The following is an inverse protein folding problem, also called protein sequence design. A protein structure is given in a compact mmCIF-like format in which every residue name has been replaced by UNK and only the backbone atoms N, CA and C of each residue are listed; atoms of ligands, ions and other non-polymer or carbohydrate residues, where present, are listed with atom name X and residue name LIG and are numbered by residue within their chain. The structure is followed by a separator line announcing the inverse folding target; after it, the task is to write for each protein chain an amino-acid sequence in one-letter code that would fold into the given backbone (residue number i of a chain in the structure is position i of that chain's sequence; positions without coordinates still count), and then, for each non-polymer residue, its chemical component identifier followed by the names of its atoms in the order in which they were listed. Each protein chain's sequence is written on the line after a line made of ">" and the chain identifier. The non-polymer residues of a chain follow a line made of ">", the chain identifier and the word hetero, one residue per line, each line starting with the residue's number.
data_IF_410526084935
#
_entry.id   IF_410526084935
#
_cell.length_a   1.000
_cell.length_b   1.000
_cell.length_c   1.000
_cell.angle_alpha   90.00
_cell.angle_beta   90.00
_cell.angle_gamma   90.00
#
_symmetry.space_group_name_H-M   'P 1'
#
loop_
_entity.id
_entity.type
_entity.pdbx_description
1 polymer ?
#
# COMPACT_ATOMS: atom_id res chain seq x y z
N UNK A 1 -2.34 -29.10 18.82
CA UNK A 1 -1.40 -27.87 18.25
C UNK A 1 -0.50 -28.79 16.68
N UNK A 2 -0.86 -28.24 15.62
CA UNK A 2 -0.43 -28.79 14.41
C UNK A 2 0.46 -27.65 13.25
N UNK A 3 1.90 -27.73 13.74
CA UNK A 3 2.48 -26.43 13.33
C UNK A 3 3.01 -27.01 11.43
N UNK A 4 1.79 -28.03 11.02
CA UNK A 4 1.74 -27.98 9.31
C UNK A 4 1.29 -27.84 8.64
N UNK A 5 0.51 -26.68 8.98
CA UNK A 5 -1.15 -26.64 8.17
C UNK A 5 -0.77 -24.68 7.69
N UNK A 6 0.55 -24.07 7.73
CA UNK A 6 0.79 -22.84 7.59
C UNK A 6 1.04 -22.32 6.28
N UNK A 7 1.64 -23.54 5.15
CA UNK A 7 2.10 -23.16 3.49
C UNK A 7 0.53 -23.49 3.12
N UNK A 8 -0.28 -22.31 3.20
CA UNK A 8 -0.72 -22.21 2.09
C UNK A 8 -0.51 -21.46 0.81
N UNK A 9 -0.53 -22.09 -0.07
CA UNK A 9 0.58 -21.35 -1.42
C UNK A 9 0.11 -20.18 -1.62
N UNK A 10 1.27 -18.92 -1.37
CA UNK A 10 1.10 -17.73 -1.79
C UNK A 10 1.14 -17.55 -2.77
N UNK A 11 -0.26 -17.00 -3.83
CA UNK A 11 0.13 -16.73 -5.04
C UNK A 11 0.65 -14.95 -5.36
N UNK A 12 1.56 -15.33 -5.29
CA UNK A 12 2.40 -13.91 -6.01
C UNK A 12 2.39 -13.62 -7.55
N UNK A 13 1.71 -12.86 -7.65
CA UNK A 13 1.32 -12.38 -9.72
C UNK A 13 2.24 -10.81 -9.58
N UNK A 14 2.85 -10.94 -10.71
CA UNK A 14 3.41 -9.24 -11.02
C UNK A 14 2.32 -8.93 -12.04
N UNK A 15 2.01 -8.13 -11.93
CA UNK A 15 1.06 -6.89 -12.40
C UNK A 15 2.14 -6.61 -14.21
N UNK A 16 0.87 -6.78 -15.14
CA UNK A 16 1.79 -6.76 -16.29
C UNK A 16 1.86 -5.42 -16.69
N UNK A 17 2.40 -4.00 -16.36
CA UNK A 17 2.56 -2.61 -15.78
C UNK A 17 3.63 -2.88 -15.17
N UNK A 18 4.31 -3.70 -14.74
CA UNK A 18 5.72 -3.95 -14.24
C UNK A 18 6.59 -4.06 -15.10
N UNK A 19 6.47 -5.46 -16.34
CA UNK A 19 6.99 -4.82 -17.78
C UNK A 19 7.12 -3.97 -18.84
N UNK A 20 6.71 -3.14 -18.95
CA UNK A 20 6.81 -1.80 -19.89
C UNK A 20 7.75 -0.61 -18.88
N UNK A 21 7.51 -0.56 -17.29
CA UNK A 21 8.26 0.25 -16.66
C UNK A 21 9.69 -0.45 -16.62
N UNK A 22 9.82 -1.50 -16.51
CA UNK A 22 11.31 -2.33 -16.50
C UNK A 22 12.11 -2.36 -17.49
N UNK A 23 11.51 -2.07 -18.50
CA UNK A 23 12.24 -1.73 -19.98
C UNK A 23 12.63 -0.41 -19.92
N UNK A 24 11.41 0.41 -19.81
CA UNK A 24 11.85 1.89 -20.00
C UNK A 24 12.94 2.41 -19.38
N UNK A 25 13.30 1.83 -17.99
CA UNK A 25 14.25 2.06 -17.21
C UNK A 25 15.56 1.23 -17.57
N UNK A 26 15.47 0.63 -18.24
CA UNK A 26 16.95 -0.99 -18.65
C UNK A 26 17.38 0.40 -20.01
N UNK A 27 16.40 0.77 -21.03
CA UNK A 27 16.90 2.19 -21.65
C UNK A 27 17.19 2.93 -21.02
N UNK A 28 17.27 3.50 -20.73
CA UNK A 28 17.67 4.85 -19.66
C UNK A 28 18.91 4.56 -18.37
N UNK A 29 19.57 3.41 -18.81
CA UNK A 29 20.62 3.08 -18.49
C UNK A 29 21.05 3.50 -16.87
N UNK A 30 19.74 3.62 -16.31
CA UNK A 30 19.52 3.93 -14.40
C UNK A 30 19.53 2.20 -13.92
N UNK A 31 19.95 1.09 -14.07
CA UNK A 31 19.42 -0.36 -13.66
C UNK A 31 20.01 -0.01 -12.00
N UNK A 32 20.83 0.17 -11.72
CA UNK A 32 21.38 0.39 -10.37
C UNK A 32 19.95 1.09 -9.20
N UNK A 33 19.82 2.09 -10.14
CA UNK A 33 18.90 2.99 -9.03
C UNK A 33 17.29 2.05 -9.32
N UNK A 34 17.33 1.35 -10.25
CA UNK A 34 15.78 0.52 -10.50
C UNK A 34 15.49 -0.32 -9.19
N UNK A 35 16.75 -1.53 -9.40
CA UNK A 35 17.19 -2.40 -8.30
C UNK A 35 17.15 -1.58 -7.26
N UNK A 36 17.70 -0.63 -6.51
CA UNK A 36 17.33 0.06 -5.43
C UNK A 36 15.99 0.07 -5.19
N UNK A 37 15.15 1.01 -5.77
CA UNK A 37 13.89 0.84 -5.90
C UNK A 37 12.98 -0.53 -5.69
N UNK A 38 12.91 -1.05 -6.74
CA UNK A 38 12.37 -2.49 -6.45
C UNK A 38 12.82 -3.32 -5.09
N UNK A 39 14.15 -3.40 -4.68
CA UNK A 39 14.46 -3.80 -3.40
C UNK A 39 13.71 -3.28 -2.21
N UNK A 40 13.87 -2.16 -2.06
CA UNK A 40 13.09 -0.70 -1.36
C UNK A 40 11.53 -1.22 -1.10
N UNK A 41 10.79 -1.49 -2.29
CA UNK A 41 9.41 -2.03 -2.51
C UNK A 41 9.17 -3.46 -1.94
N UNK A 42 10.08 -4.52 -2.09
CA UNK A 42 10.34 -5.33 -2.00
C UNK A 42 10.28 -5.40 -0.01
N UNK A 43 11.26 -4.83 0.53
CA UNK A 43 11.26 -5.07 2.11
C UNK A 43 10.31 -4.02 2.37
N UNK A 44 9.82 -3.05 2.03
CA UNK A 44 8.44 -2.39 2.39
C UNK A 44 7.01 -3.66 2.94
N UNK A 45 6.93 -4.33 1.32
CA UNK A 45 5.82 -5.15 1.20
C UNK A 45 6.35 -6.52 2.75
N UNK A 46 7.25 -6.45 2.89
CA UNK A 46 8.22 -7.75 3.44
C UNK A 46 8.06 -7.63 5.08
N UNK A 47 7.50 -6.19 5.11
CA UNK A 47 7.12 -5.26 6.53
C UNK A 47 5.82 -5.80 7.24
N UNK A 48 5.05 -5.67 6.20
CA UNK A 48 3.42 -6.20 6.10
C UNK A 48 3.67 -7.32 6.19
N UNK A 49 4.19 -8.08 5.47
CA UNK A 49 4.32 -9.78 5.58
C UNK A 49 4.14 -10.36 7.10
N UNK A 50 5.35 -9.67 7.35
CA UNK A 50 6.42 -10.04 8.51
C UNK A 50 4.89 -9.94 10.07
N UNK A 51 4.55 -8.64 9.95
CA UNK A 51 3.73 -8.27 10.80
C UNK A 51 2.18 -9.43 10.58
N UNK A 52 1.87 -9.57 9.37
CA UNK A 52 0.83 -10.33 9.32
C UNK A 52 1.17 -12.09 9.68
N UNK A 53 2.17 -12.27 9.83
CA UNK A 53 2.89 -13.74 10.26
C UNK A 53 2.97 -13.60 11.58
N UNK A 54 3.26 -12.48 12.69
CA UNK A 54 3.28 -12.30 13.60
C UNK A 54 2.13 -12.16 14.30
N UNK A 55 0.99 -12.10 13.72
CA UNK A 55 -0.14 -11.84 14.01
C UNK A 55 -0.94 -12.83 13.74
N UNK A 56 -0.65 -13.99 13.35
CA UNK A 56 -1.11 -14.79 12.83
C UNK A 56 -2.16 -14.84 11.66
N UNK A 57 -2.07 -14.20 10.83
CA UNK A 57 -3.02 -13.44 9.81
C UNK A 57 -2.64 -14.47 8.51
N UNK A 58 -3.65 -15.44 7.95
CA UNK A 58 -3.19 -16.08 6.87
C UNK A 58 -3.17 -14.81 5.52
N UNK A 59 -2.57 -15.17 4.78
CA UNK A 59 -1.91 -13.54 3.50
C UNK A 59 -2.53 -15.21 1.98
N UNK A 60 -3.75 -14.62 1.39
CA UNK A 60 -4.61 -15.23 -0.01
C UNK A 60 -3.40 -14.88 -1.08
N UNK A 61 -3.10 -13.73 -1.18
CA UNK A 61 -2.55 -13.70 -2.31
C UNK A 61 -1.59 -12.10 -2.27
N UNK A 62 -0.50 -12.09 -2.69
CA UNK A 62 0.28 -10.73 -2.86
C UNK A 62 0.46 -10.58 -4.60
N UNK A 63 -0.06 -9.33 -4.74
CA UNK A 63 0.02 -8.42 -6.01
C UNK A 63 1.28 -7.50 -5.97
N UNK A 64 2.25 -8.15 -6.84
CA UNK A 64 3.31 -6.70 -6.93
C UNK A 64 2.67 -5.69 -8.18
N UNK A 65 3.01 -4.94 -7.62
CA UNK A 65 1.88 -3.48 -8.12
C UNK A 65 3.05 -2.60 -8.35
N UNK A 66 2.96 -1.86 -10.07
CA UNK A 66 3.89 -0.69 -10.01
C UNK A 66 4.50 0.70 -8.61
N UNK A 67 3.69 0.51 -7.34
CA UNK A 67 3.67 1.70 -6.68
C UNK A 67 3.70 0.87 -5.48
N UNK A 68 3.45 -0.70 -5.19
CA UNK A 68 3.43 -1.52 -4.39
C UNK A 68 3.33 -2.86 -4.14
N UNK A 69 2.91 -3.35 -3.05
CA UNK A 69 2.63 -5.21 -3.41
C UNK A 69 0.59 -4.89 -2.86
N UNK A 70 0.12 -5.05 -3.45
CA UNK A 70 -1.20 -4.96 -3.13
C UNK A 70 -1.92 -7.07 -2.34
N UNK A 71 -1.43 -6.61 -0.80
CA UNK A 71 -1.76 -7.79 0.17
C UNK A 71 -3.02 -7.96 0.03
N UNK A 72 -3.94 -9.39 -0.02
CA UNK A 72 -4.87 -9.88 0.17
C UNK A 72 -5.06 -10.72 1.14
N UNK A 73 -5.16 -10.13 2.20
CA UNK A 73 -5.29 -11.41 3.85
C UNK A 73 -6.48 -11.98 4.17
N UNK A 74 -6.24 -13.05 4.33
CA UNK A 74 -7.65 -13.98 4.82
C UNK A 74 -8.65 -13.47 5.65
N UNK A 75 -9.59 -13.43 5.47
CA UNK A 75 -10.92 -12.73 5.82
C UNK A 75 -10.96 -11.38 5.84
N UNK A 76 -10.45 -10.56 4.80
CA UNK A 76 -9.95 -9.57 4.65
C UNK A 76 -10.47 -8.24 5.77
N UNK A 77 -11.98 -7.75 5.14
CA UNK A 77 -12.34 -6.93 6.01
C UNK A 77 -13.51 -7.48 7.28
N UNK A 78 -13.33 -8.86 7.31
CA UNK A 78 -13.74 -9.33 8.61
C UNK A 78 -12.59 -9.33 9.81
N UNK A 79 -11.09 -8.67 8.91
CA UNK A 79 -10.25 -8.90 10.47
C UNK A 79 -10.50 -7.63 11.32
N UNK A 80 -9.77 -7.69 12.57
CA UNK A 80 -10.03 -7.16 13.81
C UNK A 80 -9.23 -5.40 12.86
N UNK A 81 -10.03 -4.45 13.58
CA UNK A 81 -9.21 -3.21 13.29
C UNK A 81 -7.99 -2.93 13.70
N UNK A 82 -7.49 -3.35 14.97
CA UNK A 82 -6.80 -3.75 15.72
C UNK A 82 -5.41 -3.88 14.44
N UNK A 83 -5.62 -5.29 14.04
CA UNK A 83 -4.45 -6.49 13.36
C UNK A 83 -4.59 -5.67 12.02
N UNK A 84 -5.73 -4.69 11.52
CA UNK A 84 -5.56 -3.85 10.44
C UNK A 84 -4.09 -3.02 9.97
N UNK A 85 -4.79 -1.83 12.01
CA UNK A 85 -3.66 -1.07 11.77
C UNK A 85 -2.34 -1.39 11.89
N UNK A 86 -2.07 -2.77 12.64
CA UNK A 86 -0.88 -3.06 12.95
C UNK A 86 -0.01 -3.67 11.75
N UNK A 87 -1.20 -4.29 10.86
CA UNK A 87 0.00 -5.13 9.37
C UNK A 87 -0.13 -3.66 8.76
N UNK A 88 -1.07 -2.80 8.68
CA UNK A 88 -0.40 -1.50 8.03
C UNK A 88 0.63 -0.36 7.99
N UNK A 89 1.15 -0.18 9.43
CA UNK A 89 2.41 0.31 10.17
C UNK A 89 3.66 -0.12 9.29
N UNK A 90 3.73 -2.09 9.25
CA UNK A 90 4.49 -2.59 8.79
C UNK A 90 5.50 -2.15 7.96
N UNK A 91 4.87 -1.60 6.68
CA UNK A 91 5.40 -1.64 5.50
C UNK A 91 6.11 -0.27 5.90
N UNK A 92 5.43 0.99 6.35
CA UNK A 92 6.38 2.15 6.84
C UNK A 92 7.36 1.82 7.90
N UNK A 93 7.35 0.80 8.67
CA UNK A 93 8.56 0.39 9.76
C UNK A 93 9.66 0.00 9.30
N UNK A 94 9.38 -0.80 8.44
CA UNK A 94 10.41 -1.61 7.85
C UNK A 94 11.31 -0.75 6.83
N UNK A 95 10.23 0.05 6.22
CA UNK A 95 10.95 1.63 5.47
C UNK A 95 11.92 2.08 5.96
N UNK A 96 11.39 2.33 7.40
CA UNK A 96 12.21 3.51 8.16
C UNK A 96 13.45 3.05 8.47
N UNK A 97 13.06 1.71 9.10
CA UNK A 97 14.30 0.61 9.71
C UNK A 97 15.48 0.60 8.35
N UNK A 98 15.48 0.55 7.10
CA UNK A 98 15.76 0.34 6.24
C UNK A 98 16.65 1.82 5.96
N UNK A 99 16.07 2.92 6.02
CA UNK A 99 16.19 4.38 5.99
C UNK A 99 17.50 4.34 7.26
N UNK A 100 17.11 4.14 8.23
CA UNK A 100 17.81 4.13 9.60
C UNK A 100 19.41 3.20 9.12
N UNK A 101 19.23 2.39 8.43
CA UNK A 101 20.66 1.36 8.25
C UNK A 101 21.61 1.73 7.08
N UNK A 102 20.97 2.71 6.54
CA UNK A 102 21.14 3.38 5.22
C UNK A 102 23.32 4.17 5.39
N UNK A 103 22.92 5.20 6.70
CA UNK A 103 24.72 5.27 6.60
C UNK A 103 25.46 4.59 7.26
N UNK A 104 24.90 3.06 7.46
CA UNK A 104 26.11 2.15 7.57
C UNK A 104 26.68 1.12 6.40
N UNK A 105 26.12 1.87 5.39
CA UNK A 105 26.29 0.94 3.80
C UNK A 105 27.21 1.89 3.37
N UNK A 106 27.91 2.07 2.41
CA UNK A 106 28.98 2.42 1.09
C UNK A 106 28.07 3.75 1.01
N UNK A 107 28.81 5.06 0.84
CA UNK A 107 28.31 6.36 0.51
C UNK A 107 27.55 6.31 -0.55
N UNK A 108 27.94 5.89 -1.38
CA UNK A 108 27.50 5.67 -3.37
C UNK A 108 26.10 5.15 -3.24
N UNK A 109 25.75 4.20 -2.11
CA UNK A 109 25.16 3.84 -2.03
C UNK A 109 23.68 4.40 -0.93
N UNK A 110 24.63 5.06 0.32
CA UNK A 110 23.58 5.15 1.50
C UNK A 110 22.65 6.62 0.88
N UNK A 111 23.49 7.38 0.39
CA UNK A 111 22.67 8.78 -0.94
C UNK A 111 21.02 8.35 -1.39
N UNK A 112 21.35 7.55 -2.58
CA UNK A 112 20.22 7.41 -3.25
C UNK A 112 19.26 6.66 -2.36
N UNK A 113 19.72 5.36 -1.63
CA UNK A 113 18.62 4.77 -0.76
C UNK A 113 17.65 5.29 0.14
N UNK A 114 18.60 6.52 1.37
CA UNK A 114 18.17 7.41 1.70
C UNK A 114 16.79 8.38 1.22
N UNK A 115 17.07 8.70 0.51
CA UNK A 115 16.09 9.45 -1.01
C UNK A 115 15.06 8.51 -0.93
N UNK A 116 15.33 7.38 -1.92
CA UNK A 116 14.22 6.49 -2.06
C UNK A 116 13.36 6.03 -0.92
N UNK A 117 14.13 5.66 0.23
CA UNK A 117 13.06 5.43 1.52
C UNK A 117 12.42 6.66 1.77
N UNK A 118 12.79 7.67 1.77
CA UNK A 118 11.75 9.20 2.25
C UNK A 118 10.98 9.37 1.34
N UNK A 119 11.11 8.79 -0.25
CA UNK A 119 9.99 9.13 -1.15
C UNK A 119 8.95 7.75 -1.04
N UNK A 120 9.56 7.29 -0.34
CA UNK A 120 8.70 5.75 -0.38
C UNK A 120 7.68 5.67 0.85
N UNK A 121 8.50 6.32 1.99
CA UNK A 121 7.43 6.69 3.42
C UNK A 121 6.42 7.88 2.67
N UNK A 122 7.11 8.99 2.27
CA UNK A 122 6.22 10.23 2.20
C UNK A 122 4.89 10.08 1.21
N UNK A 123 4.95 9.12 0.33
CA UNK A 123 3.83 8.61 -0.37
C UNK A 123 2.82 7.77 0.39
N UNK A 124 3.54 6.69 0.83
CA UNK A 124 2.70 5.43 0.98
C UNK A 124 2.09 5.81 2.59
N UNK A 125 2.73 6.58 3.31
CA UNK A 125 2.42 7.44 4.99
C UNK A 125 0.96 8.83 4.34
N UNK A 126 0.60 9.21 2.74
CA UNK A 126 -0.24 9.86 2.60
C UNK A 126 -1.97 9.44 2.88
N UNK A 127 -2.63 9.95 3.79
CA UNK A 127 -3.99 9.62 4.41
C UNK A 127 -4.96 9.19 3.34
N UNK A 128 -4.38 8.49 1.95
CA UNK A 128 -5.46 8.44 1.36
C UNK A 128 -5.81 6.99 0.55
N UNK A 129 -6.38 6.88 0.33
CA UNK A 129 -7.18 5.43 0.34
C UNK A 129 -6.44 4.75 -1.47
N UNK A 130 -5.80 3.52 -1.35
CA UNK A 130 -5.53 2.04 -0.96
C UNK A 130 -4.38 2.20 -0.49
N UNK A 131 -3.81 3.10 -0.25
CA UNK A 131 -2.45 4.03 0.79
C UNK A 131 -2.32 3.37 2.22
N UNK A 132 -0.95 2.87 2.58
CA UNK A 132 -1.10 2.07 4.06
C UNK A 132 -1.12 3.44 4.88
N UNK A 133 -1.10 4.75 4.69
CA UNK A 133 -1.45 5.59 5.75
C UNK A 133 -3.28 5.64 5.56
N UNK A 134 -3.44 6.11 4.65
CA UNK A 134 -5.16 5.53 4.50
C UNK A 134 -5.52 4.61 5.41
N UNK A 135 -4.92 3.25 5.15
CA UNK A 135 -5.36 2.14 5.90
C UNK A 135 -4.54 2.19 7.42
N UNK A 136 -4.15 2.91 7.52
CA UNK A 136 -3.98 3.49 8.90
C UNK A 136 -4.98 4.18 9.49
N UNK A 137 -5.12 5.56 9.15
CA UNK A 137 -6.40 6.57 9.28
C UNK A 137 -7.52 5.70 9.63
N UNK A 138 -8.04 5.06 8.50
CA UNK A 138 -9.25 4.14 8.28
C UNK A 138 -9.27 3.12 9.39
N UNK A 139 -8.39 1.88 9.31
CA UNK A 139 -8.33 1.15 10.55
C UNK A 139 -8.50 2.02 12.22
N UNK A 140 -7.77 3.09 12.15
CA UNK A 140 -7.46 4.04 13.67
C UNK A 140 -8.94 4.28 13.73
N UNK A 141 -9.61 5.40 12.38
CA UNK A 141 -11.15 5.10 12.59
C UNK A 141 -12.14 4.50 12.87
N UNK A 142 -12.23 3.16 12.60
CA UNK A 142 -12.50 1.96 13.14
C UNK A 142 -12.64 1.49 14.46
N UNK A 143 -11.70 1.53 14.85
CA UNK A 143 -11.65 1.19 16.42
C UNK A 143 -12.20 2.36 16.90
N UNK A 144 -12.57 3.87 17.28
CA UNK A 144 -13.37 4.54 17.96
C UNK A 144 -14.98 4.41 16.77
N UNK A 145 -14.83 4.72 15.67
CA UNK A 145 -15.87 5.02 14.76
C UNK A 145 -16.47 4.00 14.21
N UNK A 146 -17.40 2.84 14.35
CA UNK A 146 -17.65 1.82 13.55
C UNK A 146 -18.92 2.65 12.76
N UNK A 147 -19.35 3.31 12.80
CA UNK A 147 -20.45 4.24 11.55
C UNK A 147 -20.28 4.08 10.18
N UNK A 148 -21.16 3.60 9.23
CA UNK A 148 -20.63 3.93 8.04
C UNK A 148 -20.80 5.05 7.49
N UNK A 149 -21.24 6.04 8.13
CA UNK A 149 -21.30 7.08 7.42
C UNK A 149 -19.86 7.58 7.69
N UNK A 150 -18.58 6.92 8.46
CA UNK A 150 -17.54 7.73 9.03
C UNK A 150 -16.59 6.91 7.89
N UNK A 151 -16.95 5.72 7.74
CA UNK A 151 -16.40 4.79 6.02
C UNK A 151 -16.55 5.98 4.90
N UNK A 152 -17.64 6.32 4.56
CA UNK A 152 -18.01 7.09 3.56
C UNK A 152 -17.66 8.79 3.37
N UNK A 153 -17.19 8.95 4.76
CA UNK A 153 -16.67 10.65 4.63
C UNK A 153 -14.98 10.52 4.60
N UNK A 154 -14.53 9.57 4.88
CA UNK A 154 -13.07 8.90 4.49
C UNK A 154 -12.61 8.34 3.18
N UNK A 155 -13.37 8.13 2.56
CA UNK A 155 -13.42 7.39 1.18
C UNK A 155 -13.99 8.87 0.01
N UNK A 156 -14.87 9.68 0.75
CA UNK A 156 -15.49 11.39 -0.29
C UNK A 156 -14.04 11.87 -0.17
N UNK A 157 -12.99 12.05 1.40
CA UNK A 157 -12.00 12.79 1.55
C UNK A 157 -10.63 12.41 0.25
N UNK A 158 -10.45 10.95 0.33
CA UNK A 158 -9.67 10.02 -0.12
C UNK A 158 -9.94 10.68 -1.87
N UNK A 159 -10.96 10.26 -2.31
CA UNK A 159 -11.63 11.32 -3.74
C UNK A 159 -11.18 12.45 -3.92
N UNK A 160 -11.48 13.50 -3.13
CA UNK A 160 -11.19 14.35 -3.25
C UNK A 160 -9.53 14.93 -3.38
N UNK A 161 -9.01 14.66 -2.44
CA UNK A 161 -7.02 14.34 -2.56
C UNK A 161 -6.72 13.84 -3.64
N UNK A 162 -7.16 12.99 -4.37
CA UNK A 162 -6.43 12.14 -5.27
C UNK A 162 -6.83 13.11 -6.22
N UNK A 163 -8.33 13.21 -6.41
CA UNK A 163 -8.65 13.87 -7.64
C UNK A 163 -7.48 15.31 -7.58
N UNK A 164 -7.10 16.26 -6.67
CA UNK A 164 -6.41 17.04 -7.06
C UNK A 164 -5.01 17.27 -7.13
N UNK A 165 -4.61 15.77 -6.99
CA UNK A 165 -3.40 15.33 -6.86
C UNK A 165 -3.32 14.95 -8.29
N UNK A 166 -4.42 14.75 -9.39
CA UNK A 166 -4.42 14.25 -10.39
C UNK A 166 -4.13 15.33 -11.42
N UNK A 167 -5.47 16.45 -10.56
CA UNK A 167 -4.82 17.79 -11.28
C UNK A 167 -3.90 18.63 -11.35
N UNK A 168 -3.27 18.70 -10.51
CA UNK A 168 -1.80 19.28 -10.10
C UNK A 168 -0.74 18.72 -10.78
N UNK A 169 -0.89 17.36 -11.15
CA UNK A 169 0.37 16.61 -12.06
C UNK A 169 0.09 16.44 -13.48
N UNK A 170 -0.99 16.57 -14.00
CA UNK A 170 -1.55 17.19 -15.44
C UNK A 170 -1.02 18.07 -15.65
N UNK A 171 -1.12 19.38 -14.97
CA UNK A 171 -0.56 20.78 -15.06
C UNK A 171 0.90 21.08 -15.26
N UNK A 172 1.41 20.47 -14.41
CA UNK A 172 3.12 19.91 -14.02
C UNK A 172 3.77 19.45 -15.48
N UNK A 173 3.24 18.99 -16.33
CA UNK A 173 3.50 17.70 -16.94
C UNK A 173 4.56 18.90 -18.33
N UNK A 174 5.66 17.80 -18.81
CA UNK A 174 6.16 16.49 -18.57
C UNK A 174 6.86 16.05 -17.71
N UNK A 175 7.33 16.94 -16.46
CA UNK A 175 7.58 16.77 -15.51
C UNK A 175 7.76 15.52 -14.44
N UNK A 176 5.98 15.74 -14.41
CA UNK A 176 5.54 15.13 -13.42
C UNK A 176 4.74 13.88 -13.48
N UNK A 177 5.54 13.08 -14.80
CA UNK A 177 4.20 12.12 -15.71
C UNK A 177 4.03 11.02 -15.05
N UNK A 178 5.33 10.37 -14.52
CA UNK A 178 5.01 9.26 -13.73
C UNK A 178 4.27 9.45 -11.94
N UNK A 179 3.89 10.43 -11.61
CA UNK A 179 3.00 10.90 -10.49
C UNK A 179 1.71 10.95 -11.04
N UNK A 180 1.47 11.52 -12.20
CA UNK A 180 0.48 11.38 -13.01
C UNK A 180 -0.03 10.08 -13.15
N UNK A 181 0.54 8.99 -13.73
CA UNK A 181 0.32 7.78 -14.12
C UNK A 181 0.07 7.28 -12.47
N UNK A 182 0.87 7.23 -11.77
CA UNK A 182 0.06 6.73 -10.34
C UNK A 182 -0.86 7.44 -9.76
N UNK A 183 -1.28 8.86 -10.27
CA UNK A 183 -2.22 9.14 -9.38
C UNK A 183 -3.77 8.78 -10.18
N UNK A 184 -3.51 8.42 -11.59
CA UNK A 184 -4.73 8.14 -12.41
C UNK A 184 -4.47 6.67 -12.24
N UNK A 185 -3.76 6.09 -11.98
CA UNK A 185 -4.25 4.46 -10.73
C UNK A 185 -4.84 4.40 -9.46
N UNK A 186 -3.96 5.18 -8.45
CA UNK A 186 -5.00 5.74 -7.34
C UNK A 186 -6.39 5.88 -7.10
N UNK A 187 -6.64 6.91 -8.18
CA UNK A 187 -7.96 7.65 -8.51
C UNK A 187 -8.77 6.26 -9.20
N UNK A 188 -8.11 5.33 -9.96
CA UNK A 188 -9.14 4.37 -10.22
C UNK A 188 -9.37 3.25 -9.30
N UNK A 189 -8.48 3.17 -8.18
CA UNK A 189 -8.94 2.43 -7.28
C UNK A 189 -9.64 2.74 -6.33
N UNK A 190 -9.85 4.37 -5.94
CA UNK A 190 -10.40 5.06 -5.09
C UNK A 190 -12.23 5.03 -5.07
N UNK A 191 -12.49 5.57 -7.15
CA UNK A 191 -13.47 5.42 -8.01
C UNK A 191 -14.14 3.59 -7.58
N UNK A 192 -13.08 2.66 -7.44
CA UNK A 192 -13.74 1.23 -7.53
C UNK A 192 -14.17 0.84 -6.35
N UNK A 193 -13.22 1.13 -4.85
CA UNK A 193 -13.95 1.70 -3.54
C UNK A 193 -14.69 1.58 -3.16
N UNK A 194 -15.30 3.07 -3.48
CA UNK A 194 -16.34 3.84 -3.74
C UNK A 194 -17.84 3.15 -4.27
N UNK A 195 -17.07 2.65 -5.30
CA UNK A 195 -18.35 1.38 -6.31
C UNK A 195 -19.24 0.53 -4.71
N UNK A 196 -17.85 -0.22 -4.56
CA UNK A 196 -17.74 -1.47 -3.68
C UNK A 196 -17.94 -1.25 -2.44
N UNK A 197 -18.26 0.17 -2.03
CA UNK A 197 -18.40 0.49 -0.59
C UNK A 197 -20.14 0.07 -0.33
N UNK A 198 -21.13 0.01 -1.01
CA UNK A 198 -22.33 -0.38 -0.53
C UNK A 198 -22.61 -1.57 -0.31
N UNK A 199 -21.68 -2.67 -1.09
CA UNK A 199 -21.76 -4.58 -0.67
C UNK A 199 -20.66 -4.38 0.62
N UNK A 200 -19.61 -3.67 0.84
CA UNK A 200 -19.13 -3.88 2.29
C UNK A 200 -19.53 -3.61 3.25
N UNK A 201 -20.27 -2.24 3.12
CA UNK A 201 -21.17 -1.70 4.12
C UNK A 201 -22.43 -3.01 4.51
N UNK A 202 -23.36 -3.55 3.73
CA UNK A 202 -24.07 -4.53 3.53
C UNK A 202 -23.37 -5.44 4.12
N UNK A 203 -22.55 -6.04 4.08
CA UNK A 203 -21.60 -7.07 4.36
C UNK A 203 -21.22 -7.36 5.73
N UNK A 204 -20.70 -6.23 6.48
CA UNK A 204 -20.16 -5.68 7.34
C UNK A 204 -21.15 -5.67 8.47
N UNK A 205 -22.25 -5.24 8.11
CA UNK A 205 -23.70 -5.25 8.87
C UNK A 205 -24.34 -6.05 8.81
N UNK A 206 -24.64 -7.05 8.27
CA UNK A 206 -25.25 -8.53 8.26
C UNK A 206 -24.70 -9.49 8.66
N UNK A 207 -23.56 -9.73 8.42
CA UNK A 207 -22.09 -10.71 8.42
C UNK A 207 -21.49 -10.56 10.08
N UNK A 208 -21.12 -9.50 10.04
CA UNK A 208 -20.08 -8.99 11.10
C UNK A 208 -20.60 -8.07 12.50
N UNK A 209 -21.80 -7.37 12.25
CA UNK A 209 -22.62 -6.32 13.39
C UNK A 209 -21.54 -5.35 13.80
N UNK A 210 -21.14 -4.95 12.37
CA UNK A 210 -19.63 -4.01 12.77
C UNK A 210 -20.44 -2.48 12.74
N UNK A 211 -21.09 -2.16 11.79
CA UNK A 211 -21.17 -0.72 11.36
C UNK A 211 -22.60 0.06 11.70
N UNK A 212 -23.06 -0.18 12.75
CA UNK A 212 -24.22 0.24 13.72
C UNK A 212 -24.22 1.99 13.73
#
# INVERSE_FOLDING_TARGET
>A
MDERAYAAMMRMTIHPLFLPLLFGLILYGNVSYYALILSSLLIHELGHLLVAWLLGVKVERCVIMPYGGEIELKGGYALSPHKQLLISIGGPVATFCCMLMAPFLDPLLAKPLIKIQMVLLLINLIPVWPLDGGRIVFSFILIFSKKAKTYELFLAISFILITLSVIITFVLLPKTIFLFILAIFLWIKVIQEWRYRKYRIAFEKYVLNRLT
#
